data_IF_669604054246
#
_entry.id   IF_669604054246
#
_cell.length_a   1.000
_cell.length_b   1.000
_cell.length_c   1.000
_cell.angle_alpha   90.00
_cell.angle_beta   90.00
_cell.angle_gamma   90.00
#
_symmetry.space_group_name_H-M   'P 1'
#
loop_
_entity.id
_entity.type
_entity.pdbx_description
1 polymer ?
#
# COMPACT_ATOMS: atom_id res chain seq x y z
N UNK A 1 -6.25 14.44 -11.06
CA UNK A 1 -5.19 13.30 -10.74
C UNK A 1 -4.56 13.47 -9.64
N UNK A 2 -4.53 12.22 -8.61
CA UNK A 2 -3.63 12.35 -7.64
C UNK A 2 -2.60 11.39 -7.45
N UNK A 3 -1.74 11.30 -6.74
CA UNK A 3 -0.56 10.46 -6.81
C UNK A 3 -0.34 9.89 -5.56
N UNK A 4 -0.21 8.13 -5.92
CA UNK A 4 -0.21 7.20 -4.70
C UNK A 4 1.33 6.78 -4.71
N UNK A 5 2.22 6.35 -3.32
CA UNK A 5 2.75 5.66 -3.64
C UNK A 5 2.25 4.13 -2.92
N UNK A 6 2.47 3.18 -3.01
CA UNK A 6 2.15 1.60 -2.88
C UNK A 6 3.25 0.86 -2.21
N UNK A 7 3.08 0.04 -1.15
CA UNK A 7 3.32 -0.49 -0.66
C UNK A 7 2.94 -2.10 -0.06
N UNK A 8 3.85 -2.77 -1.05
CA UNK A 8 3.27 -4.69 -0.56
C UNK A 8 4.12 -4.99 0.60
N UNK A 9 3.66 -5.94 1.26
CA UNK A 9 4.36 -6.45 2.37
C UNK A 9 3.42 -7.72 2.77
N UNK A 10 3.86 -9.03 3.01
CA UNK A 10 3.23 -9.96 3.82
C UNK A 10 2.78 -9.88 5.05
N UNK A 11 1.67 -10.43 4.85
CA UNK A 11 0.64 -9.82 6.59
C UNK A 11 1.07 -11.35 6.96
N UNK A 12 1.47 -10.44 8.80
CA UNK A 12 1.62 -11.57 9.66
C UNK A 12 0.51 -12.85 10.11
N UNK A 13 0.87 -13.56 10.41
CA UNK A 13 0.39 -14.63 11.03
C UNK A 13 -0.53 -14.81 12.29
N UNK A 14 -1.85 -14.40 12.63
CA UNK A 14 -2.37 -13.96 13.66
C UNK A 14 -3.14 -12.74 13.90
N UNK A 15 -3.38 -12.09 12.76
CA UNK A 15 -4.17 -10.74 12.57
C UNK A 15 -5.88 -10.99 12.40
N UNK A 16 -6.50 -11.62 13.33
CA UNK A 16 -8.17 -11.49 13.24
C UNK A 16 -8.06 -9.73 13.71
N UNK A 17 -9.09 -9.58 13.31
CA UNK A 17 -9.74 -7.52 13.22
C UNK A 17 -10.32 -7.13 14.27
N UNK A 18 -9.61 -7.92 15.72
CA UNK A 18 -10.57 -7.52 16.41
C UNK A 18 -9.48 -7.05 17.70
N UNK A 19 -8.22 -6.47 17.20
CA UNK A 19 -7.61 -5.72 18.50
C UNK A 19 -7.24 -4.12 17.98
N UNK A 20 -7.62 -2.93 18.45
CA UNK A 20 -7.88 -2.02 18.38
C UNK A 20 -6.71 -1.02 19.11
N UNK A 21 -6.00 -1.65 19.53
CA UNK A 21 -4.69 -0.84 20.05
C UNK A 21 -3.69 -1.17 19.32
N UNK A 22 -3.57 -2.19 18.51
CA UNK A 22 -1.93 -2.52 17.67
C UNK A 22 -1.93 -1.26 16.65
N UNK A 23 -3.00 -0.22 16.10
CA UNK A 23 -2.95 0.84 15.25
C UNK A 23 -2.01 1.74 14.60
N UNK A 24 -0.93 1.71 15.17
CA UNK A 24 0.15 2.41 15.01
C UNK A 24 1.78 2.43 15.00
N UNK A 25 2.39 1.40 16.04
CA UNK A 25 3.87 0.84 16.06
C UNK A 25 3.68 -0.12 15.28
N UNK A 26 3.07 -1.06 15.17
CA UNK A 26 3.18 -2.88 14.26
C UNK A 26 2.60 -2.62 12.94
N UNK A 27 1.29 -1.30 12.73
CA UNK A 27 1.58 -1.55 11.02
C UNK A 27 2.82 -0.33 10.84
N UNK A 28 3.61 0.17 11.38
CA UNK A 28 4.74 0.91 10.61
C UNK A 28 5.98 -0.04 10.85
N UNK A 29 5.88 -1.41 11.54
CA UNK A 29 6.63 -2.40 11.51
C UNK A 29 6.85 -3.31 10.43
N UNK A 30 5.41 -3.55 9.96
CA UNK A 30 5.09 -4.59 8.97
C UNK A 30 5.73 -3.77 8.07
N UNK A 31 5.66 -2.74 6.99
CA UNK A 31 5.97 -1.91 6.00
C UNK A 31 7.34 -1.92 5.99
N UNK A 32 8.37 -1.91 7.29
CA UNK A 32 9.50 -2.33 7.46
C UNK A 32 10.43 -2.70 6.21
N UNK A 33 9.86 -3.83 5.82
CA UNK A 33 10.84 -4.72 4.74
C UNK A 33 9.66 -4.96 3.53
N UNK A 34 9.02 -4.15 2.74
CA UNK A 34 8.24 -3.78 1.44
C UNK A 34 9.07 -5.12 0.41
N UNK A 35 7.77 -5.83 0.28
CA UNK A 35 8.28 -6.62 -0.60
C UNK A 35 8.39 -5.84 -2.28
N UNK A 36 7.10 -4.71 -2.35
CA UNK A 36 7.05 -4.02 -3.56
C UNK A 36 7.04 -2.80 -3.33
N UNK A 37 7.69 -1.90 -4.29
CA UNK A 37 7.20 -0.55 -3.76
C UNK A 37 7.08 0.15 -5.08
N UNK A 38 6.17 0.91 -5.09
CA UNK A 38 5.98 1.89 -6.79
C UNK A 38 5.17 3.37 -6.54
N UNK A 39 5.05 3.52 -7.85
CA UNK A 39 4.07 5.10 -7.76
C UNK A 39 2.47 4.36 -9.01
N UNK A 40 1.34 5.56 -8.80
CA UNK A 40 0.55 4.96 -9.10
C UNK A 40 0.13 6.12 -9.47
N UNK A 41 -0.63 6.65 -10.74
CA UNK A 41 -1.53 8.10 -10.89
C UNK A 41 -3.07 7.55 -11.28
N UNK A 42 -3.85 8.08 -10.25
CA UNK A 42 -5.60 7.94 -10.45
C UNK A 42 -6.36 8.83 -9.73
N UNK A 43 -7.54 8.93 -10.42
CA UNK A 43 -8.23 10.07 -9.70
C UNK A 43 -8.41 9.71 -8.28
N UNK A 44 -8.64 9.08 -8.02
CA UNK A 44 -8.99 8.44 -6.56
C UNK A 44 -8.51 7.22 -6.11
N UNK A 45 -8.20 7.13 -4.36
CA UNK A 45 -7.97 6.12 -3.62
C UNK A 45 -8.53 4.67 -4.23
N UNK A 46 -9.20 4.40 -4.67
CA UNK A 46 -10.72 3.69 -5.39
C UNK A 46 -9.86 2.99 -6.91
N UNK A 47 -9.72 3.80 -7.75
CA UNK A 47 -9.20 3.63 -8.65
C UNK A 47 -7.74 3.33 -9.38
N UNK A 48 -7.05 4.06 -7.88
CA UNK A 48 -5.66 3.18 -7.70
C UNK A 48 -5.46 2.19 -6.89
N UNK A 49 -6.34 1.87 -6.52
CA UNK A 49 -6.40 0.27 -5.65
C UNK A 49 -6.82 -0.65 -7.04
N UNK A 50 -7.66 -0.25 -8.01
CA UNK A 50 -7.82 -1.33 -9.00
C UNK A 50 -6.76 -1.47 -9.59
N UNK A 51 -6.14 -0.32 -9.50
CA UNK A 51 -4.67 -0.11 -10.95
C UNK A 51 -3.97 -1.35 -10.50
N UNK A 52 -3.79 -1.29 -8.97
CA UNK A 52 -2.20 -1.52 -8.60
C UNK A 52 -3.08 -3.08 -8.42
N UNK A 53 -3.63 -3.65 -8.04
CA UNK A 53 -4.50 -4.66 -8.15
C UNK A 53 -4.21 -5.63 -9.30
N UNK A 54 -5.03 -4.58 -10.42
CA UNK A 54 -4.47 -5.81 -11.82
C UNK A 54 -2.93 -5.29 -12.08
N UNK A 55 -2.38 -4.74 -11.82
CA UNK A 55 -0.86 -4.75 -11.92
C UNK A 55 0.16 -5.90 -11.23
N UNK A 56 -0.36 -6.06 -9.94
CA UNK A 56 0.24 -6.84 -9.42
C UNK A 56 -0.15 -8.13 -9.45
N UNK A 57 -1.38 -8.49 -9.59
CA UNK A 57 -2.23 -9.99 -9.34
C UNK A 57 -1.23 -10.48 -10.54
N UNK A 58 -0.49 -10.76 -11.55
CA UNK A 58 0.14 -11.48 -12.22
C UNK A 58 1.00 -11.84 -11.40
N UNK A 59 2.18 -10.78 -10.66
CA UNK A 59 3.28 -11.11 -10.35
C UNK A 59 3.30 -11.86 -8.49
N UNK A 60 2.05 -12.10 -8.26
CA UNK A 60 1.87 -12.49 -6.96
C UNK A 60 1.04 -13.47 -6.58
N UNK A 61 0.38 -13.85 -7.92
CA UNK A 61 -0.90 -14.73 -8.31
C UNK A 61 -0.15 -16.28 -7.46
N UNK A 62 1.16 -16.64 -7.03
CA UNK A 62 1.44 -18.01 -6.54
C UNK A 62 2.28 -17.83 -5.24
N UNK A 63 2.03 -16.60 -4.78
CA UNK A 63 2.82 -15.73 -3.83
C UNK A 63 2.20 -16.88 -2.62
N UNK A 64 3.40 -17.58 -1.90
CA UNK A 64 2.87 -18.47 -0.30
C UNK A 64 1.96 -17.91 0.85
N UNK A 65 2.00 -16.46 0.68
CA UNK A 65 1.61 -16.03 2.06
C UNK A 65 0.48 -14.79 1.69
N UNK A 66 -0.63 -14.54 2.50
CA UNK A 66 -1.07 -13.50 2.01
C UNK A 66 -0.70 -12.02 2.02
N UNK A 67 -0.81 -11.36 0.82
CA UNK A 67 -0.16 -10.21 1.07
C UNK A 67 -0.79 -8.83 1.65
N UNK A 68 -0.31 -7.65 1.74
CA UNK A 68 -1.11 -6.56 1.89
C UNK A 68 -0.51 -5.45 1.28
N UNK A 69 -0.97 -4.12 0.88
CA UNK A 69 -1.19 -3.02 -0.08
C UNK A 69 -1.40 -1.90 0.97
N UNK A 70 -0.91 -1.28 1.05
CA UNK A 70 -0.84 0.14 1.34
C UNK A 70 -0.80 1.42 0.31
N UNK A 71 -2.01 1.95 0.40
CA UNK A 71 -1.55 3.47 -0.16
C UNK A 71 -1.98 4.40 0.16
N UNK A 72 -0.53 5.59 0.07
CA UNK A 72 -0.37 6.79 0.55
C UNK A 72 -0.36 7.68 -0.47
N UNK A 73 -1.29 9.00 -0.58
CA UNK A 73 -1.26 9.57 -0.85
C UNK A 73 0.06 11.09 -0.95
N UNK A 74 0.58 11.54 -2.24
CA UNK A 74 2.16 11.74 -2.19
C UNK A 74 1.65 13.09 -2.94
N UNK A 75 2.07 14.01 -2.65
CA UNK A 75 2.64 15.23 -3.48
C UNK A 75 3.61 15.53 -4.26
N UNK A 76 3.83 16.25 -5.17
CA UNK A 76 5.40 16.22 -5.87
C UNK A 76 5.20 17.60 -5.02
N UNK A 77 7.15 17.72 -5.05
CA UNK A 77 8.08 18.41 -4.84
C UNK A 77 7.22 19.65 -4.93
N UNK A 78 7.23 21.02 -4.51
CA UNK A 78 7.10 22.37 -4.28
C UNK A 78 7.60 23.17 -5.04
N UNK A 79 8.99 22.65 -5.42
CA UNK A 79 9.98 23.57 -6.28
C UNK A 79 10.83 22.50 -6.91
N UNK A 80 9.85 22.40 -8.55
CA UNK A 80 10.44 22.32 -9.17
C UNK A 80 11.10 19.99 -9.75
N UNK A 81 11.10 19.89 -10.45
CA UNK A 81 11.28 18.01 -10.99
C UNK A 81 12.45 17.50 -10.20
N UNK A 82 13.05 17.72 -9.08
CA UNK A 82 14.13 16.80 -8.10
C UNK A 82 13.68 18.03 -7.10
N UNK A 83 13.15 16.88 -6.12
CA UNK A 83 12.46 17.40 -4.82
C UNK A 83 11.96 15.81 -3.94
N UNK A 84 12.23 15.79 -2.84
CA UNK A 84 11.01 15.49 -2.05
C UNK A 84 9.66 15.11 -1.71
N UNK A 85 9.15 13.78 -2.12
CA UNK A 85 7.84 13.62 -2.39
C UNK A 85 7.50 13.80 -1.16
N UNK A 86 6.14 14.10 -0.36
CA UNK A 86 5.80 14.61 0.88
C UNK A 86 3.92 13.54 0.95
N UNK A 87 4.45 12.68 2.03
CA UNK A 87 3.16 12.24 2.21
C UNK A 87 2.46 13.36 3.26
N UNK A 88 0.84 13.52 2.14
CA UNK A 88 -0.28 14.64 3.01
C UNK A 88 -0.65 13.97 4.09
N UNK A 89 -0.84 12.70 4.21
CA UNK A 89 -1.67 12.13 5.44
C UNK A 89 -1.92 10.66 5.16
N UNK A 90 -1.78 9.68 6.02
CA UNK A 90 -1.93 8.30 6.15
C UNK A 90 -3.17 7.93 4.99
N UNK A 91 -3.60 7.74 4.03
CA UNK A 91 -4.82 7.06 3.89
C UNK A 91 -4.73 5.69 4.22
N UNK A 92 -5.15 5.39 5.09
CA UNK A 92 -4.59 3.87 5.40
C UNK A 92 -6.09 2.75 4.84
N UNK A 93 -5.93 2.74 3.61
CA UNK A 93 -6.46 1.65 3.23
C UNK A 93 -5.84 0.12 3.04
N UNK A 94 -5.89 -0.59 3.58
CA UNK A 94 -5.10 -1.70 3.39
C UNK A 94 -5.98 -3.08 2.61
N UNK A 95 -5.48 -3.21 1.65
CA UNK A 95 -5.61 -4.68 0.89
C UNK A 95 -5.06 -6.15 1.29
N UNK A 96 -5.65 -7.12 1.48
CA UNK A 96 -5.04 -7.80 1.70
C UNK A 96 -5.64 -8.62 0.44
N UNK A 97 -4.78 -9.58 -0.13
CA UNK A 97 -4.59 -10.53 -1.59
C UNK A 97 -4.87 -11.88 -0.68
N UNK A 98 -6.18 -12.50 -1.32
CA UNK A 98 -6.48 -14.12 -0.85
C UNK A 98 -6.18 -14.94 -2.56
N UNK A 99 -6.16 -16.10 -1.99
CA UNK A 99 -6.11 -17.09 -3.41
C UNK A 99 -7.46 -16.75 -4.15
N UNK A 100 -8.32 -15.68 -3.81
CA UNK A 100 -9.40 -16.05 -4.29
C UNK A 100 -9.35 -14.34 -5.12
N UNK A 101 -8.44 -14.04 -4.78
CA UNK A 101 -8.54 -12.60 -5.34
C UNK A 101 -6.89 -12.19 -6.42
#
# INVERSE_FOLDING_TARGET
>A
MMTFLFTVAEKPEGWDEAHPMARGTMEMQRFAHPIHLGVVAAPDVAEAYTIVLEDLRPTFADHPSPLEVRLEMVEPPSSGSAGIWRRHRPTDMDITWTDAD
#
